data_IF_309678791907
#
_entry.id   IF_309678791907
#
_cell.length_a   1.000
_cell.length_b   1.000
_cell.length_c   1.000
_cell.angle_alpha   90.00
_cell.angle_beta   90.00
_cell.angle_gamma   90.00
#
_symmetry.space_group_name_H-M   'P 1'
#
loop_
_entity.id
_entity.type
_entity.pdbx_description
1 polymer ?
#
# COMPACT_ATOMS: atom_id res chain seq x y z
N UNK A 1 -21.91 14.07 -12.28
CA UNK A 1 -22.93 14.59 -12.12
C UNK A 1 -23.36 13.44 -11.15
N UNK A 2 -23.38 12.36 -11.63
CA UNK A 2 -24.36 10.89 -11.25
C UNK A 2 -23.94 10.82 -9.55
N UNK A 3 -22.42 11.11 -9.21
CA UNK A 3 -22.30 11.13 -7.57
C UNK A 3 -23.14 12.30 -7.05
N UNK A 4 -23.06 13.33 -7.39
CA UNK A 4 -23.48 14.91 -7.04
C UNK A 4 -25.55 14.15 -6.26
N UNK A 5 -25.98 13.54 -7.44
CA UNK A 5 -27.53 12.80 -7.22
C UNK A 5 -27.99 11.69 -6.65
N UNK A 6 -26.86 11.45 -5.92
CA UNK A 6 -26.88 10.60 -4.62
C UNK A 6 -27.47 11.18 -3.52
N UNK A 7 -28.56 10.71 -2.66
CA UNK A 7 -28.91 11.63 -1.32
C UNK A 7 -27.70 11.50 0.07
N UNK A 8 -27.92 12.15 0.71
CA UNK A 8 -26.93 12.57 1.27
C UNK A 8 -26.49 11.71 2.82
N UNK A 9 -28.14 10.84 2.98
CA UNK A 9 -27.50 9.41 3.69
C UNK A 9 -27.43 8.24 3.09
N UNK A 10 -27.38 7.78 1.80
CA UNK A 10 -26.62 7.03 1.20
C UNK A 10 -24.96 7.06 0.76
N UNK A 11 -24.66 8.24 0.87
CA UNK A 11 -22.87 8.55 1.14
C UNK A 11 -21.88 7.95 1.72
N UNK A 12 -22.66 7.36 2.64
CA UNK A 12 -21.60 6.81 3.60
C UNK A 12 -21.40 5.07 3.10
N UNK A 13 -22.80 4.51 2.42
CA UNK A 13 -22.53 3.65 1.58
C UNK A 13 -21.89 2.99 0.42
N UNK A 14 -22.35 4.46 -0.44
CA UNK A 14 -21.19 4.82 -1.48
C UNK A 14 -19.95 4.73 -1.47
N UNK A 15 -19.41 5.62 -0.27
CA UNK A 15 -18.05 5.82 -0.21
C UNK A 15 -17.02 4.07 0.53
N UNK A 16 -17.95 3.20 1.36
CA UNK A 16 -17.54 2.07 1.35
C UNK A 16 -17.02 0.95 0.51
N UNK A 17 -18.58 0.94 -0.37
CA UNK A 17 -18.46 0.32 -1.63
C UNK A 17 -17.32 0.70 -2.97
N UNK A 18 -17.50 1.85 -2.80
CA UNK A 18 -15.63 2.32 -3.68
C UNK A 18 -14.79 2.25 -3.35
N UNK A 19 -14.63 2.01 -1.52
CA UNK A 19 -13.72 2.02 -1.06
C UNK A 19 -12.94 0.73 -1.01
N UNK A 20 -13.96 -0.54 -0.48
CA UNK A 20 -14.06 -1.93 -1.14
C UNK A 20 -13.39 -2.35 -2.41
N UNK A 21 -14.18 -1.92 -3.79
CA UNK A 21 -13.72 -2.30 -4.67
C UNK A 21 -12.48 -1.59 -5.54
N UNK A 22 -11.73 -0.47 -4.87
CA UNK A 22 -10.71 0.16 -5.06
C UNK A 22 -9.33 -0.63 -4.24
N UNK A 23 -10.07 -1.79 -3.18
CA UNK A 23 -8.94 -2.58 -2.95
C UNK A 23 -9.00 -4.16 -3.73
N UNK A 24 -10.05 -4.57 -4.20
CA UNK A 24 -10.54 -5.71 -4.71
C UNK A 24 -10.37 -5.72 -6.55
N UNK A 25 -10.37 -4.87 -6.86
CA UNK A 25 -10.76 -4.86 -8.35
C UNK A 25 -9.51 -3.39 -8.95
N UNK A 26 -7.69 -4.09 -9.10
CA UNK A 26 -7.31 -2.97 -9.42
C UNK A 26 -7.15 -2.71 -10.87
N UNK A 27 -8.15 -3.18 -12.02
CA UNK A 27 -8.16 -2.74 -13.23
C UNK A 27 -9.12 -1.89 -13.35
N UNK A 28 -10.07 -1.60 -11.89
CA UNK A 28 -10.88 -0.35 -12.16
C UNK A 28 -10.49 0.33 -11.08
N UNK A 29 -9.58 0.46 -10.48
CA UNK A 29 -8.91 1.14 -9.36
C UNK A 29 -8.80 2.77 -9.54
N UNK A 30 -8.71 2.74 -11.08
CA UNK A 30 -8.38 4.52 -11.25
C UNK A 30 -10.05 4.65 -11.48
N UNK A 31 -11.18 4.45 -11.87
CA UNK A 31 -12.51 4.53 -12.02
C UNK A 31 -12.99 4.55 -10.28
N UNK A 32 -12.11 3.56 -9.21
CA UNK A 32 -12.92 3.48 -8.10
C UNK A 32 -12.39 5.15 -7.30
N UNK A 33 -11.37 5.37 -7.72
CA UNK A 33 -10.51 6.60 -7.12
C UNK A 33 -11.41 7.91 -7.20
N UNK A 34 -11.93 7.97 -9.02
CA UNK A 34 -12.86 8.85 -8.99
C UNK A 34 -13.76 9.17 -8.49
N UNK A 35 -14.41 7.97 -8.30
CA UNK A 35 -15.56 7.77 -7.53
C UNK A 35 -15.80 8.24 -6.25
N UNK A 36 -14.51 7.78 -5.76
CA UNK A 36 -14.14 8.13 -4.26
C UNK A 36 -13.96 9.80 -3.65
N UNK A 37 -13.02 10.06 -4.75
CA UNK A 37 -12.69 11.94 -5.00
C UNK A 37 -14.02 12.62 -5.10
N UNK A 38 -14.87 12.32 -5.56
CA UNK A 38 -15.78 13.06 -6.03
C UNK A 38 -17.50 12.81 -5.31
N UNK A 39 -16.95 11.32 -4.44
CA UNK A 39 -17.47 11.50 -2.83
C UNK A 39 -17.67 11.72 -1.92
N UNK A 40 -16.22 12.38 -1.93
CA UNK A 40 -15.93 12.80 -0.24
C UNK A 40 -16.05 14.58 -0.95
N UNK A 41 -15.93 15.08 -1.93
CA UNK A 41 -15.82 16.43 -2.97
C UNK A 41 -17.30 16.71 -2.49
N UNK A 42 -18.40 15.97 -3.01
CA UNK A 42 -19.86 16.71 -3.06
C UNK A 42 -20.44 16.03 -1.44
N UNK A 43 -20.04 15.07 -0.73
CA UNK A 43 -20.86 14.67 0.58
C UNK A 43 -19.93 15.00 1.71
N UNK A 44 -18.73 15.65 1.30
CA UNK A 44 -18.10 16.47 2.36
C UNK A 44 -18.81 16.53 3.40
N UNK A 45 -19.71 17.53 4.00
CA UNK A 45 -20.46 17.57 4.66
C UNK A 45 -21.22 17.07 5.69
N UNK A 46 -21.95 15.82 5.05
CA UNK A 46 -22.66 14.96 5.52
C UNK A 46 -21.62 14.02 6.27
N UNK A 47 -20.79 13.57 5.71
CA UNK A 47 -19.68 12.59 5.62
C UNK A 47 -19.15 12.76 7.15
N UNK A 48 -18.24 13.99 6.92
CA UNK A 48 -17.57 14.35 8.62
C UNK A 48 -18.65 14.44 9.39
N UNK A 49 -19.94 14.75 9.21
CA UNK A 49 -20.82 14.84 10.67
C UNK A 49 -21.51 13.69 11.34
N UNK A 50 -21.45 12.20 10.05
CA UNK A 50 -21.88 11.40 10.48
C UNK A 50 -21.61 9.84 10.55
N UNK A 51 -20.19 10.29 9.62
CA UNK A 51 -20.00 8.58 8.90
C UNK A 51 -17.82 9.07 8.96
N UNK A 52 -17.64 9.27 10.56
CA UNK A 52 -15.95 8.79 10.76
C UNK A 52 -15.27 7.77 10.68
N UNK A 53 -15.72 6.63 11.04
CA UNK A 53 -15.65 5.34 11.06
C UNK A 53 -15.12 4.70 9.04
N UNK A 54 -16.55 5.19 8.15
CA UNK A 54 -16.07 4.92 7.42
C UNK A 54 -15.04 6.14 6.06
N UNK A 55 -15.25 7.14 6.84
CA UNK A 55 -13.37 8.02 6.06
C UNK A 55 -12.25 7.52 6.66
N UNK A 56 -12.16 6.90 7.83
CA UNK A 56 -10.94 6.05 8.26
C UNK A 56 -10.91 4.69 7.62
N UNK A 57 -12.35 4.36 7.13
CA UNK A 57 -11.58 3.02 6.12
C UNK A 57 -10.80 3.36 4.57
N UNK A 58 -11.41 4.52 4.21
CA UNK A 58 -10.83 4.53 3.51
C UNK A 58 -9.05 5.46 3.03
N UNK A 59 -8.65 5.10 4.33
CA UNK A 59 -7.15 5.54 4.83
C UNK A 59 -6.07 4.19 4.12
N UNK A 60 -5.88 3.72 4.98
CA UNK A 60 -5.09 2.07 4.24
C UNK A 60 -5.08 2.44 2.69
N UNK A 61 -6.52 1.75 2.18
CA UNK A 61 -5.89 1.70 0.74
C UNK A 61 -5.46 2.66 0.10
N UNK A 62 -5.53 3.83 0.09
CA UNK A 62 -5.32 5.17 -0.13
C UNK A 62 -3.95 5.47 -0.10
N UNK A 63 -3.38 5.43 1.00
CA UNK A 63 -2.42 5.40 1.98
C UNK A 63 -1.64 4.32 1.55
N UNK A 64 -1.35 3.11 1.18
CA UNK A 64 -0.66 1.59 0.15
C UNK A 64 -0.68 2.26 -1.30
N UNK A 65 -1.81 2.66 -1.78
CA UNK A 65 -1.52 3.28 -3.06
C UNK A 65 -0.79 4.40 -3.37
N UNK A 66 -0.64 4.96 -2.40
CA UNK A 66 0.08 6.38 -2.52
C UNK A 66 1.66 6.26 -2.51
N UNK A 67 2.14 5.11 -1.45
CA UNK A 67 3.70 4.81 -1.24
C UNK A 67 3.86 4.03 -2.26
N UNK A 68 3.11 3.42 -2.85
CA UNK A 68 3.49 2.42 -4.20
C UNK A 68 3.65 3.10 -5.32
N UNK A 69 3.20 4.45 -5.67
CA UNK A 69 3.06 5.00 -6.96
C UNK A 69 4.41 5.66 -6.76
N UNK A 70 4.91 6.51 -5.26
CA UNK A 70 6.09 6.76 -5.57
C UNK A 70 7.20 6.22 -5.53
N UNK A 71 7.35 4.58 -5.11
CA UNK A 71 8.54 3.92 -5.88
C UNK A 71 8.39 3.27 -7.26
N UNK A 72 6.64 3.05 -7.62
CA UNK A 72 6.80 2.83 -9.52
C UNK A 72 7.67 4.30 -10.33
N UNK A 73 6.99 5.19 -9.47
CA UNK A 73 7.32 6.43 -10.02
C UNK A 73 9.31 6.25 -10.26
N UNK A 74 9.94 6.27 -9.57
CA UNK A 74 11.12 5.82 -9.56
C UNK A 74 11.78 4.71 -10.12
N UNK A 75 11.21 3.71 -9.88
CA UNK A 75 11.38 2.51 -10.89
C UNK A 75 11.55 2.90 -12.62
N UNK A 76 10.22 4.08 -12.54
CA UNK A 76 10.22 4.55 -14.21
C UNK A 76 11.38 5.01 -14.75
N UNK A 77 11.69 6.13 -13.71
CA UNK A 77 12.53 6.75 -14.14
C UNK A 77 14.06 5.78 -14.41
N UNK A 78 14.51 4.96 -13.63
CA UNK A 78 15.37 4.10 -13.61
C UNK A 78 15.02 3.07 -15.05
N UNK A 79 14.54 2.77 -15.45
CA UNK A 79 14.35 1.45 -16.74
C UNK A 79 14.27 2.70 -18.05
N UNK A 80 13.59 4.42 -17.89
CA UNK A 80 13.86 5.33 -18.66
C UNK A 80 15.42 6.00 -18.88
N UNK A 81 15.97 5.70 -17.76
CA UNK A 81 17.35 5.60 -18.36
C UNK A 81 18.36 4.54 -18.74
N UNK A 82 17.57 3.43 -17.80
CA UNK A 82 18.31 1.73 -18.85
C UNK A 82 17.95 2.24 -20.19
N UNK A 83 17.09 2.54 -20.45
CA UNK A 83 16.62 2.15 -22.38
C UNK A 83 17.53 3.42 -22.74
N UNK A 84 17.79 4.54 -21.99
CA UNK A 84 18.22 5.39 -22.88
C UNK A 84 20.07 5.19 -23.29
N UNK A 85 20.37 4.70 -22.20
CA UNK A 85 21.79 4.12 -22.41
C UNK A 85 22.24 2.79 -22.70
N UNK A 86 20.69 1.73 -23.10
CA UNK A 86 21.16 0.84 -23.77
C UNK A 86 21.10 1.14 -25.64
N UNK A 87 20.27 2.46 -26.12
CA UNK A 87 20.35 2.85 -27.38
C UNK A 87 21.49 3.60 -27.26
N UNK A 88 21.95 4.24 -26.97
CA UNK A 88 23.45 4.77 -26.94
C UNK A 88 24.83 3.90 -27.21
N UNK A 89 24.73 2.50 -26.31
CA UNK A 89 25.52 1.54 -26.37
C UNK A 89 25.19 1.00 -27.33
N UNK A 90 24.24 0.89 -28.35
CA UNK A 90 24.04 -0.18 -29.66
C UNK A 90 24.69 1.10 -30.56
N UNK A 91 24.67 2.69 -30.71
CA UNK A 91 25.09 3.45 -31.35
C UNK A 91 26.67 3.68 -31.47
N UNK A 92 27.30 3.20 -30.00
CA UNK A 92 28.54 3.39 -29.98
C UNK A 92 29.47 2.09 -30.46
N UNK A 93 28.69 0.70 -30.92
CA UNK A 93 29.42 0.10 -31.80
C UNK A 93 29.92 0.01 -32.54
N UNK A 94 30.03 1.11 -33.52
CA UNK A 94 30.54 1.55 -34.63
C UNK A 94 31.81 2.54 -34.29
N UNK A 95 31.72 2.81 -32.81
CA UNK A 95 33.67 3.45 -32.05
C UNK A 95 34.08 3.07 -31.41
N UNK A 96 34.90 1.77 -31.50
CA UNK A 96 36.11 0.91 -30.52
C UNK A 96 36.67 2.28 -29.60
N UNK A 97 36.60 2.52 -28.30
CA UNK A 97 37.25 2.82 -27.81
C UNK A 97 36.98 2.86 -26.28
N UNK A 98 38.07 2.89 -25.43
CA UNK A 98 37.61 2.33 -23.90
C UNK A 98 37.69 4.40 -23.53
N UNK A 99 36.50 4.31 -23.30
CA UNK A 99 35.64 5.39 -22.11
C UNK A 99 35.48 5.12 -21.27
N UNK A 100 36.84 5.48 -20.11
CA UNK A 100 36.41 5.31 -18.74
C UNK A 100 35.37 6.34 -18.25
N UNK A 101 34.87 5.66 -17.47
CA UNK A 101 33.91 6.38 -16.93
C UNK A 101 34.23 6.69 -15.80
N UNK A 102 34.80 7.48 -15.29
CA UNK A 102 35.24 8.28 -13.94
C UNK A 102 34.31 9.41 -13.85
N UNK A 103 33.10 9.07 -13.32
CA UNK A 103 32.76 9.81 -12.22
C UNK A 103 32.26 9.54 -10.94
N UNK A 104 33.24 9.71 -10.27
CA UNK A 104 33.36 9.72 -9.11
C UNK A 104 33.21 11.66 -8.90
N UNK A 105 32.69 12.15 -7.40
CA UNK A 105 32.61 13.53 -7.68
C UNK A 105 31.61 14.46 -7.92
N UNK A 106 30.27 14.07 -7.29
CA UNK A 106 30.09 15.40 -5.89
C UNK A 106 29.62 14.77 -4.82
N UNK A 107 30.46 14.32 -3.92
CA UNK A 107 29.97 14.84 -2.46
C UNK A 107 29.23 16.05 -2.02
N UNK A 108 27.93 15.27 -1.09
CA UNK A 108 27.37 16.27 -0.51
C UNK A 108 26.75 15.18 0.78
N UNK A 109 27.75 15.03 1.91
CA UNK A 109 27.34 14.60 3.10
C UNK A 109 26.34 14.81 3.77
N UNK A 110 25.85 13.64 3.68
CA UNK A 110 25.11 14.07 5.53
C UNK A 110 25.39 11.55 5.36
N UNK A 111 25.54 11.46 7.00
CA UNK A 111 26.06 10.81 7.65
C UNK A 111 25.00 9.59 7.37
N UNK A 112 26.41 8.30 8.04
CA UNK A 112 26.27 7.72 8.45
C UNK A 112 24.91 6.69 8.89
N UNK A 113 24.31 6.23 8.17
CA UNK A 113 23.61 4.47 8.63
C UNK A 113 24.15 3.27 7.93
N UNK A 114 24.29 2.74 8.82
CA UNK A 114 24.78 1.00 9.15
C UNK A 114 23.89 0.32 7.91
N UNK A 115 24.47 -0.03 6.66
CA UNK A 115 24.11 -1.26 6.09
C UNK A 115 23.78 -2.49 6.85
N UNK A 116 22.98 -2.99 7.70
CA UNK A 116 22.69 -3.73 8.21
C UNK A 116 21.73 -4.09 9.57
N UNK A 117 20.09 -3.90 8.27
CA UNK A 117 19.15 -4.49 8.71
C UNK A 117 18.15 -5.21 7.30
N UNK A 118 19.01 -5.94 6.72
CA UNK A 118 18.07 -6.80 5.51
C UNK A 118 18.16 -8.19 5.71
N UNK A 119 18.19 -8.58 6.99
CA UNK A 119 17.40 -10.01 6.73
C UNK A 119 16.27 -9.74 7.85
N UNK A 120 14.72 -10.48 7.31
CA UNK A 120 14.18 -10.91 8.05
C UNK A 120 13.99 -12.04 8.92
N UNK A 121 14.88 -12.07 10.23
CA UNK A 121 14.56 -13.48 10.96
C UNK A 121 13.02 -14.52 10.71
N UNK A 122 13.50 -15.10 9.83
CA UNK A 122 11.70 -15.68 9.48
C UNK A 122 12.47 -17.18 10.54
N UNK A 123 11.82 -17.20 11.41
CA UNK A 123 11.60 -18.45 12.73
C UNK A 123 10.77 -19.24 12.39
N UNK A 124 10.49 -20.18 12.15
CA UNK A 124 9.15 -21.21 12.21
C UNK A 124 9.29 -22.01 13.48
N UNK A 125 8.67 -21.30 14.05
CA UNK A 125 8.30 -22.32 15.39
C UNK A 125 7.53 -23.05 15.04
N UNK A 126 8.02 -24.38 14.89
CA UNK A 126 7.77 -25.55 14.28
C UNK A 126 7.77 -26.15 15.35
N UNK A 127 7.85 -27.08 16.64
CA UNK A 127 7.50 -28.06 17.61
C UNK A 127 7.05 -28.39 18.59
N UNK A 128 6.10 -29.15 18.59
CA UNK A 128 5.66 -29.85 20.19
C UNK A 128 5.39 -29.43 21.52
N UNK A 129 3.79 -29.78 21.46
CA UNK A 129 3.29 -30.70 22.47
C UNK A 129 3.58 -30.52 23.70
N UNK A 130 2.47 -29.85 24.55
CA UNK A 130 1.90 -30.76 25.26
C UNK A 130 0.34 -30.20 26.04
N UNK A 131 -0.58 -31.24 26.80
CA UNK A 131 -1.55 -30.87 27.31
C UNK A 131 -2.36 -30.07 28.49
N UNK A 132 -3.08 -29.31 28.14
CA UNK A 132 -3.79 -28.53 29.17
C UNK A 132 -4.88 -27.66 29.72
N UNK A 133 -5.65 -28.06 28.09
CA UNK A 133 -6.93 -26.57 28.36
C UNK A 133 -8.63 -27.29 28.67
N UNK A 134 -8.74 -28.51 28.98
CA UNK A 134 -9.47 -29.06 29.34
C UNK A 134 -10.47 -29.54 30.55
N UNK A 135 -9.62 -28.55 31.67
CA UNK A 135 -9.85 -29.17 33.18
C UNK A 135 -10.63 -27.91 33.50
N UNK A 136 -11.00 -26.48 32.92
CA UNK A 136 -11.80 -25.53 33.44
C UNK A 136 -13.02 -25.29 33.31
N UNK A 137 -14.04 -26.41 32.22
CA UNK A 137 -15.08 -26.38 32.06
C UNK A 137 -16.09 -27.15 32.81
N UNK A 138 -15.24 -28.33 33.30
CA UNK A 138 -16.02 -29.45 34.30
C UNK A 138 -16.31 -28.89 35.63
N UNK A 139 -15.23 -28.24 36.48
CA UNK A 139 -15.42 -27.53 37.49
C UNK A 139 -16.68 -26.72 37.72
N UNK A 140 -17.11 -25.78 36.36
CA UNK A 140 -18.34 -25.55 36.82
C UNK A 140 -19.54 -25.55 36.51
N UNK A 141 -19.64 -26.90 36.29
CA UNK A 141 -20.92 -27.65 35.93
C UNK A 141 -21.02 -28.24 37.36
N UNK A 142 -20.46 -28.97 37.74
CA UNK A 142 -20.70 -29.77 39.48
C UNK A 142 -20.97 -28.93 40.71
N UNK A 143 -20.90 -27.35 40.23
CA UNK A 143 -21.18 -26.51 41.65
C UNK A 143 -22.66 -25.93 41.20
N UNK A 144 -23.53 -26.81 40.04
CA UNK A 144 -24.79 -26.10 39.89
C UNK A 144 -25.90 -27.38 40.32
N UNK A 145 -25.31 -28.58 40.45
CA UNK A 145 -25.52 -29.91 41.25
C UNK A 145 -24.80 -29.88 42.52
N UNK A 146 -25.55 -29.30 43.31
CA UNK A 146 -25.66 -29.97 44.88
C UNK A 146 -26.59 -28.48 45.20
#
# INVERSE_FOLDING_TARGET
ETVRGVPAQMAPVLVEEVSRRLQTDPEKALASARWLRASLEYHSGPLAAISKDVLESTRIPLQIRSQTFCQLTKLQGKLELAIANANISDEEEELDGPLLTENDLTDFDDASHSESDWEPEFKPDGGASESGAESEIESKRRKMEV
#
